data_IF_858449773670
#
_entry.id   IF_858449773670
#
_cell.length_a   1.000
_cell.length_b   1.000
_cell.length_c   1.000
_cell.angle_alpha   90.00
_cell.angle_beta   90.00
_cell.angle_gamma   90.00
#
_symmetry.space_group_name_H-M   'P 1'
#
loop_
_entity.id
_entity.type
_entity.pdbx_description
1 polymer ?
#
# COMPACT_ATOMS: atom_id res chain seq x y z
N UNK A 1 31.42 -54.98 -72.85
CA UNK A 1 30.17 -54.94 -71.85
C UNK A 1 30.11 -53.95 -70.85
N UNK A 2 29.89 -53.04 -70.77
CA UNK A 2 30.07 -52.13 -69.78
C UNK A 2 29.27 -52.66 -68.10
N UNK A 3 29.95 -52.34 -66.86
CA UNK A 3 29.07 -51.31 -66.01
C UNK A 3 30.38 -51.38 -64.73
N UNK A 4 30.71 -50.09 -64.36
CA UNK A 4 29.83 -49.24 -63.53
C UNK A 4 30.10 -49.32 -61.40
N UNK A 5 31.49 -49.04 -60.91
CA UNK A 5 31.64 -48.69 -59.81
C UNK A 5 31.61 -47.26 -59.88
N UNK A 6 30.52 -46.92 -59.47
CA UNK A 6 29.88 -45.01 -59.03
C UNK A 6 29.75 -45.18 -57.78
N UNK A 7 30.57 -45.21 -56.86
CA UNK A 7 30.94 -44.98 -55.27
C UNK A 7 31.49 -44.65 -54.25
N UNK A 8 32.36 -44.07 -54.70
CA UNK A 8 33.70 -43.29 -54.04
C UNK A 8 33.66 -41.39 -53.65
N UNK A 9 32.65 -41.01 -54.13
CA UNK A 9 32.63 -39.53 -54.64
C UNK A 9 32.04 -38.80 -53.30
N UNK A 10 30.05 -40.00 -53.75
CA UNK A 10 29.17 -39.44 -52.21
C UNK A 10 29.75 -39.57 -51.03
N UNK A 11 30.53 -40.31 -50.52
CA UNK A 11 30.81 -40.35 -49.27
C UNK A 11 31.48 -40.37 -48.89
N UNK A 12 32.60 -39.55 -48.96
CA UNK A 12 33.93 -38.51 -49.17
C UNK A 12 33.21 -36.94 -49.03
N UNK A 13 32.34 -36.75 -49.75
CA UNK A 13 31.30 -35.67 -49.71
C UNK A 13 30.64 -35.75 -48.06
N UNK A 14 30.05 -36.45 -47.72
CA UNK A 14 28.79 -36.83 -46.83
C UNK A 14 29.77 -37.07 -45.32
N UNK A 15 31.12 -37.21 -45.23
CA UNK A 15 32.20 -37.17 -43.99
C UNK A 15 32.72 -36.11 -44.52
N UNK A 16 32.76 -35.32 -45.27
CA UNK A 16 33.06 -33.60 -44.88
C UNK A 16 32.31 -32.49 -44.62
N UNK A 17 30.96 -32.68 -45.24
CA UNK A 17 29.84 -32.13 -44.66
C UNK A 17 29.07 -31.99 -43.25
N UNK A 18 29.48 -33.61 -42.96
CA UNK A 18 29.36 -33.87 -41.30
C UNK A 18 30.45 -33.21 -40.29
N UNK A 19 31.54 -33.01 -41.05
CA UNK A 19 33.13 -32.75 -40.03
C UNK A 19 32.73 -31.04 -40.45
N UNK A 20 32.45 -30.47 -41.21
CA UNK A 20 31.89 -29.10 -41.35
C UNK A 20 31.12 -28.67 -40.38
N UNK A 21 29.67 -29.30 -40.30
CA UNK A 21 28.67 -28.97 -39.43
C UNK A 21 28.66 -29.38 -38.05
N UNK A 22 29.81 -30.46 -37.44
CA UNK A 22 30.38 -30.64 -36.08
C UNK A 22 31.36 -29.60 -36.02
N UNK A 23 32.24 -29.14 -36.83
CA UNK A 23 33.38 -28.19 -36.64
C UNK A 23 32.28 -26.58 -36.42
N UNK A 24 31.21 -26.04 -37.18
CA UNK A 24 30.60 -24.96 -36.20
C UNK A 24 29.50 -25.27 -35.39
N UNK A 25 29.65 -26.54 -35.29
CA UNK A 25 28.59 -26.75 -33.53
C UNK A 25 29.18 -26.49 -32.07
N UNK A 26 31.22 -27.12 -32.39
CA UNK A 26 31.50 -27.24 -31.44
C UNK A 26 32.68 -26.08 -31.55
N UNK A 27 33.05 -25.21 -32.38
CA UNK A 27 33.74 -24.13 -32.58
C UNK A 27 32.82 -22.63 -32.49
N UNK A 28 32.07 -22.85 -32.82
CA UNK A 28 30.88 -21.78 -33.05
C UNK A 28 30.98 -21.29 -31.40
N UNK A 29 32.23 -20.04 -31.10
CA UNK A 29 31.77 -19.49 -29.90
C UNK A 29 30.38 -18.53 -29.79
N UNK A 30 30.06 -18.48 -28.94
CA UNK A 30 28.59 -17.33 -28.45
C UNK A 30 29.69 -16.21 -29.37
N UNK A 31 29.66 -15.43 -30.30
CA UNK A 31 29.76 -13.98 -30.76
C UNK A 31 29.07 -13.39 -29.42
N UNK A 32 30.05 -13.17 -28.30
CA UNK A 32 29.89 -12.62 -26.89
C UNK A 32 30.10 -11.14 -27.87
N UNK A 33 28.58 -10.36 -28.22
CA UNK A 33 29.16 -8.83 -28.47
C UNK A 33 29.53 -8.06 -27.72
N UNK A 34 31.11 -7.94 -27.88
CA UNK A 34 31.45 -6.78 -26.71
C UNK A 34 30.48 -5.67 -26.59
N UNK A 35 29.50 -5.71 -25.66
CA UNK A 35 29.12 -4.35 -25.04
C UNK A 35 30.12 -3.57 -24.90
N UNK A 36 30.63 -2.18 -25.22
CA UNK A 36 31.65 -1.53 -24.81
C UNK A 36 31.12 -1.40 -23.21
N UNK A 37 31.88 -1.72 -22.46
CA UNK A 37 32.03 -2.00 -21.27
C UNK A 37 32.17 -0.34 -20.66
N UNK A 38 30.92 0.03 -20.24
CA UNK A 38 31.08 1.83 -20.28
C UNK A 38 31.26 1.74 -18.24
N UNK A 39 32.39 2.45 -18.24
CA UNK A 39 33.27 2.07 -16.59
C UNK A 39 32.41 2.67 -15.86
N UNK A 40 31.17 3.37 -16.03
CA UNK A 40 30.20 4.79 -15.12
C UNK A 40 29.02 2.83 -14.91
N UNK A 41 29.38 2.16 -15.50
CA UNK A 41 27.78 0.82 -15.06
C UNK A 41 28.82 0.31 -13.70
N UNK A 42 29.62 -0.22 -12.98
CA UNK A 42 30.52 -0.73 -12.47
C UNK A 42 30.47 0.33 -11.38
N UNK A 43 30.29 1.24 -11.59
CA UNK A 43 30.21 2.35 -10.04
C UNK A 43 29.04 2.58 -9.87
N UNK A 44 28.44 2.48 -10.69
CA UNK A 44 26.36 2.49 -10.24
C UNK A 44 26.11 1.46 -9.65
N UNK A 45 25.32 1.99 -8.64
CA UNK A 45 24.28 0.69 -7.96
C UNK A 45 22.83 0.37 -8.72
N UNK A 46 22.91 -0.95 -8.32
CA UNK A 46 21.70 -1.24 -9.39
C UNK A 46 20.49 -0.34 -8.87
N UNK A 47 20.01 0.28 -8.37
CA UNK A 47 19.15 1.36 -7.93
C UNK A 47 19.30 3.01 -8.62
N UNK A 48 20.30 3.09 -8.85
CA UNK A 48 20.69 4.27 -10.03
C UNK A 48 21.00 3.66 -11.73
N UNK A 49 21.06 2.54 -12.14
CA UNK A 49 21.04 1.89 -12.85
C UNK A 49 19.37 1.28 -13.71
N UNK A 50 18.68 1.07 -12.24
CA UNK A 50 17.18 1.09 -12.72
C UNK A 50 16.36 2.11 -13.07
N UNK A 51 16.86 3.55 -12.86
CA UNK A 51 16.58 4.56 -12.66
C UNK A 51 16.94 5.01 -14.51
N UNK A 52 18.25 4.97 -14.41
CA UNK A 52 18.38 5.48 -15.98
C UNK A 52 18.17 4.76 -17.01
N UNK A 53 17.80 3.48 -16.36
CA UNK A 53 17.01 2.88 -17.55
C UNK A 53 15.58 3.19 -17.42
N UNK A 54 15.27 3.80 -17.17
CA UNK A 54 13.46 4.26 -17.13
C UNK A 54 12.82 3.28 -16.38
N UNK A 55 13.09 2.37 -15.33
CA UNK A 55 12.23 1.26 -14.46
C UNK A 55 12.39 2.01 -13.08
N UNK A 56 12.33 3.22 -13.25
CA UNK A 56 12.20 4.33 -12.23
C UNK A 56 10.55 3.59 -11.21
N UNK A 57 11.36 3.18 -9.50
CA UNK A 57 10.07 2.69 -8.54
C UNK A 57 9.18 3.88 -8.18
N UNK A 58 9.75 5.60 -8.85
CA UNK A 58 8.87 6.47 -8.90
C UNK A 58 7.14 6.37 -8.88
N UNK A 59 6.71 6.83 -7.71
CA UNK A 59 5.59 6.85 -7.90
C UNK A 59 4.59 7.91 -8.56
N UNK A 60 4.00 7.64 -9.79
CA UNK A 60 3.27 8.54 -10.43
C UNK A 60 2.35 10.04 -10.06
N UNK A 61 1.90 9.35 -8.75
CA UNK A 61 1.36 9.98 -7.92
C UNK A 61 1.01 9.62 -6.03
N UNK A 62 0.97 10.88 -5.09
CA UNK A 62 1.06 9.93 -3.96
C UNK A 62 -0.21 10.49 -3.32
N UNK A 63 -0.92 9.71 -2.35
CA UNK A 63 -2.22 10.13 -2.21
C UNK A 63 -2.53 9.56 -0.37
N UNK A 64 -2.11 10.84 0.12
CA UNK A 64 -2.40 10.83 1.98
C UNK A 64 -3.34 10.81 2.39
N UNK A 65 -3.74 10.26 3.72
CA UNK A 65 -5.04 10.29 4.44
C UNK A 65 -4.52 10.44 5.82
N UNK A 66 -5.08 11.81 5.85
CA UNK A 66 -4.57 12.61 7.59
C UNK A 66 -5.73 12.36 8.38
N UNK A 67 -5.29 12.31 9.74
CA UNK A 67 -6.39 12.73 10.96
C UNK A 67 -5.99 12.25 12.24
N UNK A 68 -6.71 12.53 13.36
CA UNK A 68 -6.21 12.33 14.53
C UNK A 68 -7.49 11.31 15.36
N UNK A 69 -6.94 11.03 16.52
CA UNK A 69 -7.54 10.53 16.79
C UNK A 69 -7.89 10.48 18.71
N UNK A 70 -9.19 10.89 19.44
CA UNK A 70 -9.16 11.74 20.63
C UNK A 70 -9.99 10.91 21.10
N UNK A 71 -9.87 10.91 22.59
CA UNK A 71 -10.56 10.06 23.60
C UNK A 71 -11.47 10.78 24.51
N UNK A 72 -12.82 11.06 24.63
CA UNK A 72 -13.22 12.01 25.39
C UNK A 72 -12.92 11.20 26.95
N UNK A 73 -12.98 12.64 27.71
CA UNK A 73 -12.99 12.83 28.95
C UNK A 73 -14.13 12.04 29.67
N UNK A 74 -13.88 11.24 30.99
CA UNK A 74 -15.24 11.30 31.48
C UNK A 74 -15.46 12.26 32.78
N UNK A 75 -16.25 12.62 32.55
CA UNK A 75 -16.23 13.82 33.56
C UNK A 75 -17.64 14.10 33.87
N UNK A 76 -17.82 14.40 35.33
CA UNK A 76 -18.98 14.99 36.28
C UNK A 76 -19.49 16.52 35.27
N UNK A 77 -20.56 16.84 34.92
CA UNK A 77 -21.10 18.21 34.32
C UNK A 77 -20.71 19.31 34.08
N UNK A 78 -19.77 19.78 35.43
CA UNK A 78 -19.28 20.86 36.19
C UNK A 78 -17.55 21.28 35.34
N UNK A 79 -17.31 19.87 34.79
CA UNK A 79 -15.68 20.28 34.55
C UNK A 79 -15.58 19.32 33.00
N UNK A 80 -16.13 20.30 31.75
CA UNK A 80 -15.54 19.92 30.62
C UNK A 80 -13.82 19.63 30.53
N UNK A 81 -13.47 18.41 30.71
CA UNK A 81 -11.55 18.39 30.24
C UNK A 81 -11.71 18.31 28.49
N UNK A 82 -10.19 18.83 28.07
CA UNK A 82 -10.18 18.75 26.27
C UNK A 82 -10.18 17.30 26.80
N UNK A 83 -10.36 16.68 24.99
CA UNK A 83 -10.50 15.03 24.62
C UNK A 83 -8.70 14.81 24.99
N UNK A 84 -8.44 13.69 25.07
CA UNK A 84 -7.09 13.56 24.92
C UNK A 84 -6.55 12.59 23.63
N UNK A 85 -5.28 12.94 23.32
CA UNK A 85 -4.97 12.20 21.82
C UNK A 85 -4.71 10.49 22.05
N UNK A 86 -4.82 10.24 21.38
CA UNK A 86 -5.01 8.24 21.73
C UNK A 86 -3.27 7.82 20.64
N UNK A 87 -2.40 8.04 21.51
CA UNK A 87 -1.47 7.51 20.75
C UNK A 87 -1.15 5.65 20.37
N UNK A 88 -1.03 5.36 19.39
CA UNK A 88 -0.57 3.91 18.80
C UNK A 88 -1.85 3.06 18.79
N UNK A 89 -2.93 4.17 18.29
CA UNK A 89 -4.39 3.64 17.84
C UNK A 89 -4.29 2.70 16.60
N UNK A 90 -5.16 1.33 16.08
CA UNK A 90 -4.70 1.24 14.34
C UNK A 90 -5.68 1.92 13.70
N UNK A 91 -5.77 2.27 12.74
CA UNK A 91 -6.68 2.86 12.36
C UNK A 91 -6.48 2.17 10.61
N UNK A 92 -7.53 2.32 9.88
CA UNK A 92 -7.46 1.36 8.47
C UNK A 92 -8.73 2.46 7.54
N UNK A 93 -8.46 2.85 6.04
CA UNK A 93 -8.55 3.13 5.34
C UNK A 93 -9.24 2.31 4.17
N UNK A 94 -10.76 2.38 4.02
CA UNK A 94 -11.16 0.89 3.62
C UNK A 94 -12.11 1.79 2.05
N UNK A 95 -11.21 1.12 1.14
CA UNK A 95 -11.59 2.07 -0.46
C UNK A 95 -12.58 0.98 -0.70
N UNK A 96 -13.93 1.17 -1.55
CA UNK A 96 -14.41 0.81 -2.46
C UNK A 96 -13.75 0.26 -3.98
N UNK A 97 -13.62 -0.82 -4.50
CA UNK A 97 -12.86 -1.05 -5.65
C UNK A 97 -13.87 -1.88 -6.59
N UNK A 98 -14.88 -1.16 -6.89
CA UNK A 98 -15.65 -1.67 -8.29
C UNK A 98 -17.03 -1.89 -8.27
N UNK A 99 -17.73 -2.47 -9.06
CA UNK A 99 -19.21 -2.17 -9.52
C UNK A 99 -19.71 -3.09 -8.32
N UNK A 100 -19.32 -3.96 -7.74
CA UNK A 100 -19.87 -5.07 -7.05
C UNK A 100 -19.20 -4.50 -5.27
N UNK A 101 -20.43 -4.34 -4.61
CA UNK A 101 -20.25 -3.72 -3.21
C UNK A 101 -19.55 -4.57 -2.32
N UNK A 102 -18.98 -5.69 -2.73
CA UNK A 102 -18.53 -6.99 -1.75
C UNK A 102 -16.49 -7.35 -1.58
N UNK A 103 -15.89 -6.08 -2.68
CA UNK A 103 -14.28 -6.42 -2.34
C UNK A 103 -13.60 -4.80 -2.14
N UNK A 104 -13.71 -4.70 -0.65
CA UNK A 104 -13.13 -2.85 -0.54
C UNK A 104 -11.59 -3.47 0.19
N UNK A 105 -10.52 -3.03 -0.83
CA UNK A 105 -8.91 -2.83 -0.24
C UNK A 105 -9.00 -1.95 1.23
N UNK A 106 -8.22 -2.41 1.99
CA UNK A 106 -7.78 -1.90 3.55
C UNK A 106 -6.54 -1.93 3.53
N UNK A 107 -5.87 -0.45 3.82
CA UNK A 107 -4.75 0.10 4.40
C UNK A 107 -4.89 0.51 5.98
N UNK A 108 -3.50 -0.07 6.33
CA UNK A 108 -4.06 0.18 7.77
C UNK A 108 -2.89 1.30 8.01
N UNK A 109 -2.68 2.08 9.36
CA UNK A 109 -1.91 2.91 10.09
C UNK A 109 -1.82 2.76 11.56
N UNK A 110 -1.20 3.88 12.04
CA UNK A 110 -1.30 3.74 13.22
C UNK A 110 -0.91 5.37 13.29
N UNK A 111 -1.53 5.47 14.56
CA UNK A 111 -1.53 6.96 15.19
C UNK A 111 -0.14 7.36 15.95
N UNK A 112 0.83 8.84 16.32
CA UNK A 112 1.38 8.79 16.94
C UNK A 112 1.58 9.40 17.88
N UNK A 113 2.31 9.96 18.99
CA UNK A 113 2.09 10.34 20.27
C UNK A 113 1.29 11.30 20.43
N UNK A 114 0.70 12.32 19.55
CA UNK A 114 0.09 13.53 18.99
C UNK A 114 -1.39 13.23 18.69
N UNK A 115 -1.73 11.59 18.75
CA UNK A 115 -2.77 11.41 18.15
C UNK A 115 -3.14 11.26 16.77
N UNK A 116 -2.24 11.65 16.03
CA UNK A 116 -2.27 12.05 14.57
C UNK A 116 -2.05 10.95 13.93
N UNK A 117 -2.88 10.55 12.60
CA UNK A 117 -1.96 9.66 11.77
C UNK A 117 -1.76 10.14 10.21
N UNK A 118 -0.81 9.61 9.36
CA UNK A 118 -0.84 9.62 7.66
C UNK A 118 -0.53 8.28 7.24
N UNK A 119 -1.09 8.04 6.21
CA UNK A 119 -1.33 7.39 5.98
C UNK A 119 -1.09 7.02 3.73
N UNK A 120 -0.07 7.12 3.68
CA UNK A 120 0.08 6.78 1.95
C UNK A 120 -0.58 5.92 1.55
N UNK A 121 -1.39 5.82 0.61
CA UNK A 121 -2.17 4.92 0.00
C UNK A 121 -1.13 4.36 -1.14
N UNK A 122 -1.79 2.50 -1.55
CA UNK A 122 -0.63 2.67 -2.40
C UNK A 122 -1.07 2.68 -4.06
N UNK A 123 -0.45 2.62 -4.56
CA UNK A 123 -0.61 3.26 -6.39
C UNK A 123 -1.67 2.38 -7.13
N UNK A 124 -1.97 1.43 -6.29
CA UNK A 124 -3.14 1.02 -7.36
C UNK A 124 -4.31 1.47 -6.43
N UNK A 125 -4.55 2.52 -5.33
CA UNK A 125 -5.82 3.24 -5.13
C UNK A 125 -5.86 4.24 -5.71
N UNK A 126 -4.50 4.87 -5.93
CA UNK A 126 -4.26 6.26 -7.49
C UNK A 126 -5.62 6.56 -7.92
N UNK A 127 -5.61 5.26 -8.58
CA UNK A 127 -6.22 5.45 -9.87
C UNK A 127 -8.15 5.41 -9.81
N UNK A 128 -8.14 5.39 -8.46
CA UNK A 128 -9.83 5.43 -7.52
C UNK A 128 -10.17 7.13 -7.98
N UNK A 129 -11.33 7.56 -9.08
CA UNK A 129 -11.71 8.48 -8.85
C UNK A 129 -13.06 8.95 -7.80
N UNK A 130 -13.14 10.15 -6.81
CA UNK A 130 -13.52 10.78 -6.21
C UNK A 130 -13.65 9.64 -4.38
N UNK A 131 -12.32 9.23 -4.46
CA UNK A 131 -11.74 8.78 -3.60
C UNK A 131 -12.83 9.09 -1.68
N UNK A 132 -12.96 10.39 -1.96
CA UNK A 132 -13.94 10.94 -0.78
C UNK A 132 -15.04 10.18 -0.30
N UNK A 133 -15.81 9.46 -1.56
CA UNK A 133 -17.03 8.99 -1.86
C UNK A 133 -17.11 7.01 -1.94
N UNK A 134 -16.14 7.14 -2.08
CA UNK A 134 -15.54 5.68 -1.86
C UNK A 134 -14.48 4.65 -0.86
N UNK A 135 -13.75 5.76 -0.21
CA UNK A 135 -13.12 5.29 1.15
C UNK A 135 -13.66 5.82 2.49
N UNK A 136 -13.60 5.30 3.67
CA UNK A 136 -14.19 4.88 4.92
C UNK A 136 -12.93 4.67 5.24
N UNK A 137 -13.10 5.80 6.68
CA UNK A 137 -12.28 5.33 7.96
C UNK A 137 -12.76 4.83 8.94
N UNK A 138 -12.07 3.58 9.58
CA UNK A 138 -12.22 3.38 10.22
C UNK A 138 -11.08 2.62 11.57
N UNK A 139 -11.78 3.27 12.97
CA UNK A 139 -10.63 3.20 13.91
C UNK A 139 -10.71 1.56 14.09
N UNK A 140 -9.62 0.28 13.58
CA UNK A 140 -9.76 -0.99 14.01
C UNK A 140 -9.41 -1.27 15.21
N UNK A 141 -8.62 -0.94 15.89
CA UNK A 141 -8.10 -1.20 17.72
C UNK A 141 -7.72 0.29 18.45
N UNK A 142 -8.26 0.41 19.51
CA UNK A 142 -7.64 1.16 20.32
C UNK A 142 -6.21 0.17 21.18
N UNK A 143 -5.06 0.81 21.47
CA UNK A 143 -4.53 0.66 22.50
C UNK A 143 -4.63 -0.13 23.31
N UNK A 144 -3.80 -1.44 23.40
CA UNK A 144 -4.35 -2.43 24.77
C UNK A 144 -4.41 -1.50 25.54
N UNK A 145 -3.53 -0.65 26.38
CA UNK A 145 -3.41 0.32 27.78
C UNK A 145 -4.49 1.16 27.42
N UNK A 146 -5.07 1.56 26.66
CA UNK A 146 -6.18 2.77 26.61
C UNK A 146 -7.45 2.25 27.50
N UNK A 147 -7.42 3.26 27.89
CA UNK A 147 -8.63 3.68 29.01
C UNK A 147 -9.81 3.80 27.87
N UNK A 148 -9.83 4.04 26.46
CA UNK A 148 -10.75 4.35 25.79
C UNK A 148 -11.24 3.24 24.84
N UNK A 149 -12.37 3.27 24.13
CA UNK A 149 -13.21 2.23 23.32
C UNK A 149 -13.90 2.71 22.06
N UNK A 150 -13.74 2.44 21.30
CA UNK A 150 -14.64 2.74 19.98
C UNK A 150 -16.27 2.97 20.16
N UNK A 151 -16.45 4.26 20.40
CA UNK A 151 -17.62 4.46 20.81
C UNK A 151 -18.83 3.86 19.86
N UNK A 152 -19.71 3.33 20.75
CA UNK A 152 -20.89 2.53 20.44
C UNK A 152 -21.25 3.10 19.31
N UNK A 153 -21.45 4.30 18.61
CA UNK A 153 -21.45 4.60 16.80
C UNK A 153 -20.73 5.23 16.39
N UNK A 154 -19.30 4.90 16.30
CA UNK A 154 -18.21 5.44 15.38
C UNK A 154 -18.74 4.87 14.43
N UNK A 155 -19.52 5.75 13.72
CA UNK A 155 -19.74 5.42 12.27
C UNK A 155 -18.52 5.76 11.19
N UNK A 156 -18.23 5.08 10.10
CA UNK A 156 -17.63 5.32 9.40
C UNK A 156 -16.93 6.53 8.91
N UNK A 157 -16.15 7.26 9.35
CA UNK A 157 -15.61 8.77 8.56
C UNK A 157 -15.31 8.65 7.50
N UNK A 158 -15.90 9.25 6.65
CA UNK A 158 -15.86 9.53 5.12
C UNK A 158 -14.41 10.88 4.82
N UNK A 159 -13.53 10.56 4.26
CA UNK A 159 -12.35 11.56 3.92
C UNK A 159 -12.79 12.41 3.30
N UNK A 160 -12.05 13.54 3.20
CA UNK A 160 -12.59 15.06 2.49
C UNK A 160 -10.99 15.07 1.53
N UNK A 161 -11.47 15.49 0.13
CA UNK A 161 -10.01 15.97 -0.39
C UNK A 161 -9.78 17.89 0.63
N UNK A 162 -8.31 17.77 0.85
CA UNK A 162 -7.77 18.88 1.61
C UNK A 162 -7.09 19.21 0.64
N UNK A 163 -6.20 18.90 -0.03
CA UNK A 163 -5.33 19.58 -1.78
C UNK A 163 -4.83 18.86 -2.69
N UNK A 164 -4.74 19.71 -3.75
CA UNK A 164 -4.12 18.57 -5.44
C UNK A 164 -3.33 19.42 -5.29
N UNK A 165 -1.84 19.11 -5.80
CA UNK A 165 -1.27 19.90 -6.47
C UNK A 165 0.24 18.59 -6.51
N UNK A 166 1.16 19.09 -7.48
CA UNK A 166 2.41 18.55 -7.58
C UNK A 166 1.93 17.06 -7.80
N UNK A 167 1.54 16.13 -8.65
CA UNK A 167 1.05 14.87 -7.95
C UNK A 167 0.42 14.04 -7.20
N UNK A 168 0.36 15.16 -5.63
CA UNK A 168 -0.04 14.66 -4.55
C UNK A 168 -1.46 15.47 -4.02
N UNK A 169 -2.35 14.25 -3.92
CA UNK A 169 -3.73 14.23 -3.36
C UNK A 169 -3.82 13.97 -1.89
N UNK A 170 -4.36 15.23 -0.69
CA UNK A 170 -4.25 14.85 0.40
C UNK A 170 -5.69 15.06 0.79
N UNK A 171 -6.39 14.17 1.46
CA UNK A 171 -7.41 13.79 2.17
C UNK A 171 -7.10 13.94 3.66
N UNK A 172 -8.38 14.77 4.17
CA UNK A 172 -8.53 14.72 5.66
C UNK A 172 -9.94 13.80 5.98
N UNK A 173 -9.54 13.28 7.67
CA UNK A 173 -10.89 12.48 7.84
C UNK A 173 -11.28 13.00 9.12
N UNK A 174 -10.67 14.49 9.35
CA UNK A 174 -10.93 14.94 10.34
C UNK A 174 -10.95 14.60 11.73
N UNK A 175 -11.02 14.65 13.20
CA UNK A 175 -10.91 14.26 14.21
C UNK A 175 -11.97 13.41 15.23
N UNK A 176 -11.30 11.80 15.23
CA UNK A 176 -12.35 11.27 15.31
C UNK A 176 -12.24 11.07 16.96
N UNK A 177 -13.42 10.86 17.79
CA UNK A 177 -13.77 10.91 19.03
C UNK A 177 -14.31 9.32 19.91
N UNK A 178 -13.09 8.69 20.58
CA UNK A 178 -13.28 7.53 20.87
C UNK A 178 -14.24 8.15 22.62
N UNK A 179 -14.99 7.11 23.25
CA UNK A 179 -15.49 6.99 24.37
C UNK A 179 -14.63 6.47 25.60
N UNK A 180 -14.30 7.09 26.75
CA UNK A 180 -13.59 6.55 28.12
C UNK A 180 -14.29 5.12 27.92
N UNK A 181 -13.13 3.67 28.44
CA UNK A 181 -14.52 2.80 29.20
C UNK A 181 -15.03 3.13 30.62
N UNK A 182 -16.19 2.24 30.23
CA UNK A 182 -17.11 2.60 31.97
C UNK A 182 -15.94 2.36 33.25
N UNK A 183 -15.76 2.96 34.15
CA UNK A 183 -14.83 3.03 35.58
C UNK A 183 -16.33 3.10 36.16
N UNK A 184 -16.45 2.93 37.71
CA UNK A 184 -17.20 2.74 38.51
C UNK A 184 -17.97 4.28 38.59
N UNK A 185 -16.98 5.29 38.69
CA UNK A 185 -17.43 6.70 38.67
C UNK A 185 -17.96 6.82 37.16
N UNK A 186 -17.73 6.39 36.34
CA UNK A 186 -18.75 7.00 34.84
C UNK A 186 -20.01 5.71 34.94
N UNK A 187 -20.29 5.10 35.84
CA UNK A 187 -22.02 4.42 35.34
C UNK A 187 -22.70 4.89 36.75
N UNK A 188 -22.34 5.01 37.76
CA UNK A 188 -23.30 6.19 38.80
C UNK A 188 -24.33 6.91 38.57
N UNK A 189 -24.39 7.22 36.98
CA UNK A 189 -25.27 8.56 36.49
C UNK A 189 -25.85 7.65 35.32
N UNK A 190 -25.55 6.54 34.46
CA UNK A 190 -26.40 6.20 33.41
C UNK A 190 -27.62 5.50 33.95
N UNK A 191 -27.66 5.11 35.32
CA UNK A 191 -29.09 4.34 35.51
C UNK A 191 -29.82 5.84 36.28
N UNK A 192 -29.56 7.00 36.04
CA UNK A 192 -30.36 8.23 37.02
C UNK A 192 -30.90 8.85 35.68
N UNK A 193 -30.12 9.00 34.25
CA UNK A 193 -30.99 9.56 33.12
C UNK A 193 -31.52 8.37 32.58
N UNK A 194 -32.02 7.49 32.34
CA UNK A 194 -33.11 6.43 32.50
C UNK A 194 -34.59 6.56 33.22
N UNK A 195 -34.15 7.02 34.05
CA UNK A 195 -35.48 7.62 35.22
C UNK A 195 -35.63 8.98 35.46
N UNK A 196 -35.30 9.49 34.61
CA UNK A 196 -35.36 10.92 34.44
C UNK A 196 -36.66 11.95 33.24
N UNK A 197 -36.92 10.05 31.87
CA UNK A 197 -37.56 10.45 31.14
C UNK A 197 -38.83 9.80 31.56
N UNK A 198 -39.53 9.28 32.24
CA UNK A 198 -40.60 8.20 32.63
C UNK A 198 -41.54 9.61 33.98
N UNK A 199 -41.42 10.74 33.95
CA UNK A 199 -42.37 11.40 34.83
C UNK A 199 -42.50 12.72 34.25
#
# INVERSE_FOLDING_TARGET
MMSHFRGCNNLVMTMSLLFLFFSLFFFGTPVIAAGRENPLVELSSAEELTEVAGYGEEKLSTVLVSGTVLCEACLDEKARLPPRPVSGAQVAVSCHTGERKRKSKIVRGSTDEFGDFLIDLPSHLHAIPNLEKLCLLKVLQPPKNSLCRPAFTVKHKRIKLSSVGNGIRTYTAQSIHLTPKPSAPCMTKQSNEKMAFLY
#
